data_IF_127127570874
#
_entry.id   IF_127127570874
#
_cell.length_a   1.000
_cell.length_b   1.000
_cell.length_c   1.000
_cell.angle_alpha   90.00
_cell.angle_beta   90.00
_cell.angle_gamma   90.00
#
_symmetry.space_group_name_H-M   'P 1'
#
loop_
_entity.id
_entity.type
_entity.pdbx_description
1 polymer ?
#
# COMPACT_ATOMS: atom_id res chain seq x y z
N UNK A 1 -7.61 -11.74 2.13
CA UNK A 1 -8.35 -10.92 2.32
C UNK A 1 -9.02 -11.10 0.73
N UNK A 2 -8.59 -10.63 -0.10
CA UNK A 2 -8.29 -10.45 -1.62
C UNK A 2 -8.68 -12.06 -2.15
N UNK A 3 -9.30 -12.35 -3.39
CA UNK A 3 -9.17 -13.59 -3.66
C UNK A 3 -7.71 -13.77 -4.27
N UNK A 4 -6.68 -13.15 -4.71
CA UNK A 4 -5.41 -13.19 -5.09
C UNK A 4 -4.89 -12.15 -4.57
N UNK A 5 -3.26 -12.63 -4.85
CA UNK A 5 -2.21 -11.57 -4.75
C UNK A 5 -2.58 -10.41 -5.98
N UNK A 6 -2.12 -9.03 -5.77
CA UNK A 6 -1.70 -8.50 -7.30
C UNK A 6 -3.32 -7.81 -7.22
N UNK A 7 -4.39 -7.62 -6.78
CA UNK A 7 -5.98 -7.38 -7.24
C UNK A 7 -6.12 -6.11 -6.92
N UNK A 8 -5.90 -5.15 -7.71
CA UNK A 8 -6.14 -3.80 -7.38
C UNK A 8 -7.77 -3.35 -7.63
N UNK A 9 -8.37 -4.05 -7.83
CA UNK A 9 -9.93 -4.39 -7.88
C UNK A 9 -10.30 -4.44 -6.11
N UNK A 10 -9.82 -5.45 -5.39
CA UNK A 10 -10.16 -5.92 -4.46
C UNK A 10 -10.74 -4.46 -3.35
N UNK A 11 -11.90 -4.71 -2.66
CA UNK A 11 -12.03 -3.60 -1.64
C UNK A 11 -11.23 -3.99 -0.87
N UNK A 12 -10.73 -4.69 -0.33
CA UNK A 12 -10.50 -5.08 1.33
C UNK A 12 -8.80 -4.36 1.21
N UNK A 13 -8.34 -4.49 -0.18
CA UNK A 13 -6.68 -3.64 -0.43
C UNK A 13 -7.11 -2.20 -0.46
N UNK A 14 -8.52 -1.13 -0.68
CA UNK A 14 -8.98 0.11 -0.77
C UNK A 14 -8.25 1.30 0.46
N UNK A 15 -7.61 1.68 -0.04
CA UNK A 15 -7.23 2.69 1.07
C UNK A 15 -8.12 3.98 1.63
N UNK A 16 -8.45 4.70 2.40
CA UNK A 16 -9.49 5.62 2.89
C UNK A 16 -8.87 7.11 2.87
N UNK A 17 -9.64 7.84 2.01
CA UNK A 17 -8.89 9.35 2.28
C UNK A 17 -9.44 9.73 3.40
N UNK A 18 -8.31 10.58 3.84
CA UNK A 18 -8.20 11.54 5.08
C UNK A 18 -8.83 12.66 5.02
N UNK A 19 -9.71 13.33 4.98
CA UNK A 19 -10.19 14.45 4.60
C UNK A 19 -9.65 15.85 5.18
N UNK A 20 -9.27 15.67 6.25
CA UNK A 20 -7.99 16.84 7.17
C UNK A 20 -6.05 16.95 6.30
N UNK A 21 -5.91 15.41 6.42
CA UNK A 21 -4.55 15.75 5.94
C UNK A 21 -4.16 15.33 4.28
N UNK A 22 -5.28 15.02 3.54
CA UNK A 22 -5.27 14.66 2.41
C UNK A 22 -4.77 13.23 1.70
N UNK A 23 -4.78 12.04 2.96
CA UNK A 23 -3.45 11.36 2.92
C UNK A 23 -4.61 10.01 2.49
N UNK A 24 -4.29 9.28 1.68
CA UNK A 24 -4.90 8.20 1.82
C UNK A 24 -4.06 7.32 2.53
N UNK A 25 -5.06 6.35 3.56
CA UNK A 25 -4.69 5.05 4.33
C UNK A 25 -5.21 3.69 4.74
N UNK A 26 -4.78 2.97 5.19
CA UNK A 26 -5.35 1.65 5.25
C UNK A 26 -4.36 0.95 6.72
N UNK A 27 -5.14 0.45 7.50
CA UNK A 27 -4.47 -0.47 8.54
C UNK A 27 -4.98 -2.15 8.32
N UNK A 28 -3.92 -2.90 8.24
CA UNK A 28 -4.51 -3.94 7.86
C UNK A 28 -2.84 -4.77 8.97
N UNK A 29 -3.34 -6.09 9.59
CA UNK A 29 -2.62 -7.46 10.20
C UNK A 29 -2.31 -7.94 9.51
N UNK A 30 -0.75 -8.04 9.23
CA UNK A 30 0.13 -8.18 8.44
C UNK A 30 1.03 -10.11 9.18
N UNK A 31 1.01 -11.36 9.20
CA UNK A 31 1.87 -12.05 9.60
C UNK A 31 3.36 -12.05 9.51
N UNK A 32 3.98 -12.10 10.31
CA UNK A 32 5.91 -12.33 9.78
C UNK A 32 6.03 -12.18 8.34
N UNK A 33 6.29 -12.32 7.90
CA UNK A 33 7.09 -12.64 6.27
C UNK A 33 7.44 -11.17 5.53
N UNK A 34 8.15 -11.80 3.90
CA UNK A 34 8.63 -10.76 3.29
C UNK A 34 7.56 -10.91 2.28
N UNK A 35 7.14 -9.75 1.83
CA UNK A 35 5.94 -8.71 1.23
C UNK A 35 6.69 -7.31 0.17
N UNK A 36 5.83 -7.62 -1.05
CA UNK A 36 6.13 -6.95 -2.44
C UNK A 36 4.41 -5.81 -2.74
N UNK A 37 4.72 -5.02 -2.62
CA UNK A 37 3.80 -4.03 -2.63
C UNK A 37 3.36 -3.11 -3.90
N UNK A 38 2.80 -2.79 -4.05
CA UNK A 38 2.57 -1.04 -4.87
C UNK A 38 1.19 -0.36 -4.61
N UNK A 39 1.11 1.01 -5.37
CA UNK A 39 -0.12 1.64 -4.68
C UNK A 39 -0.64 1.62 -6.62
N UNK A 40 -2.22 1.22 -6.69
CA UNK A 40 -2.21 1.11 -7.89
C UNK A 40 -3.97 1.82 -7.66
N UNK A 41 -4.07 3.13 -8.58
CA UNK A 41 -5.09 3.97 -8.64
C UNK A 41 -6.26 3.60 -9.52
N UNK A 42 -7.27 3.51 -9.06
CA UNK A 42 -8.83 3.78 -9.97
C UNK A 42 -9.30 2.02 -10.11
N UNK A 43 -8.90 1.59 -9.09
CA UNK A 43 -8.82 -0.23 -9.15
C UNK A 43 -8.17 -0.52 -10.03
N UNK A 44 -7.72 -0.25 -10.73
CA UNK A 44 -6.79 -0.80 -12.39
C UNK A 44 -4.95 -0.30 -11.99
N UNK A 45 -4.19 -1.13 -12.78
CA UNK A 45 -3.02 -0.96 -13.15
C UNK A 45 -2.43 0.30 -13.89
N UNK A 46 -3.70 0.56 -14.32
CA UNK A 46 -3.16 1.50 -15.54
C UNK A 46 -2.47 2.86 -15.08
N UNK A 47 -2.59 3.21 -14.32
CA UNK A 47 -1.47 4.03 -13.06
C UNK A 47 -1.44 3.11 -12.18
N UNK A 48 -0.07 3.28 -11.93
CA UNK A 48 0.71 2.79 -10.27
C UNK A 48 1.54 3.38 -9.54
N UNK A 49 2.02 3.42 -8.61
CA UNK A 49 3.34 4.32 -7.82
C UNK A 49 3.91 2.96 -7.16
N UNK A 50 5.28 2.65 -7.59
CA UNK A 50 6.57 1.62 -6.67
C UNK A 50 7.35 2.89 -6.69
N UNK A 51 8.52 1.70 -5.57
CA UNK A 51 9.79 2.46 -4.87
C UNK A 51 10.17 3.76 -5.60
N UNK A 52 10.00 4.82 -4.66
CA UNK A 52 10.21 5.79 -4.87
C UNK A 52 9.35 7.08 -5.24
N UNK A 53 8.06 6.40 -5.12
CA UNK A 53 6.80 7.33 -5.82
C UNK A 53 7.11 7.24 -7.75
N UNK A 54 7.82 6.06 -8.32
CA UNK A 54 7.77 6.43 -9.40
C UNK A 54 6.18 5.96 -10.50
N UNK A 55 5.88 6.21 -10.98
CA UNK A 55 4.93 5.58 -11.85
C UNK A 55 5.67 4.81 -12.63
N UNK A 56 4.94 3.24 -12.71
CA UNK A 56 5.37 2.15 -12.95
C UNK A 56 6.36 1.73 -12.44
N UNK A 57 6.83 2.07 -11.39
CA UNK A 57 8.22 1.64 -10.84
C UNK A 57 8.52 1.02 -10.48
N UNK A 58 9.22 0.37 -9.70
CA UNK A 58 9.48 -1.02 -9.10
C UNK A 58 9.19 -1.47 -8.05
N UNK A 59 8.58 -2.69 -7.33
CA UNK A 59 7.97 -3.14 -6.53
C UNK A 59 8.32 -2.55 -5.02
N UNK A 60 7.55 -2.16 -3.99
CA UNK A 60 8.40 -1.45 -2.44
C UNK A 60 8.32 -3.22 -1.87
N UNK A 61 9.19 -3.29 -1.36
CA UNK A 61 9.64 -4.23 -0.47
C UNK A 61 9.46 -3.89 0.88
N UNK A 62 8.87 -5.01 1.79
CA UNK A 62 7.96 -4.83 3.14
C UNK A 62 8.38 -5.96 4.06
N UNK A 63 9.73 -6.13 5.00
CA UNK A 63 9.81 -7.22 5.70
C UNK A 63 9.55 -6.70 7.45
N UNK A 64 8.81 -7.67 7.72
CA UNK A 64 8.29 -8.05 8.80
C UNK A 64 9.37 -9.38 9.80
N UNK A 65 9.44 -9.43 10.75
CA UNK A 65 10.38 -9.70 11.61
C UNK A 65 9.33 -10.65 12.81
N UNK A 66 7.97 -10.35 12.90
CA UNK A 66 6.51 -11.03 12.87
C UNK A 66 5.54 -9.82 13.04
N UNK A 67 3.98 -11.20 13.25
CA UNK A 67 2.91 -10.46 13.01
C UNK A 67 3.10 -9.35 13.60
N UNK A 68 2.28 -8.46 12.38
CA UNK A 68 2.62 -6.72 12.71
C UNK A 68 1.27 -5.89 12.11
N UNK A 69 0.70 -5.34 12.84
CA UNK A 69 -0.01 -4.36 12.27
C UNK A 69 0.35 -3.15 11.93
N UNK A 70 0.18 -3.01 10.59
CA UNK A 70 0.91 -2.37 9.31
C UNK A 70 -0.59 -1.57 9.34
N UNK A 71 0.00 0.05 8.83
CA UNK A 71 -0.60 1.29 8.54
C UNK A 71 0.28 1.69 7.44
N UNK A 72 -0.32 1.46 6.45
CA UNK A 72 -0.16 2.32 4.81
C UNK A 72 -0.39 3.49 4.79
N UNK A 73 -0.05 4.53 4.55
CA UNK A 73 -0.27 6.07 4.09
C UNK A 73 0.09 6.46 2.72
N UNK A 74 -0.45 6.82 1.74
CA UNK A 74 -0.23 7.57 0.62
C UNK A 74 -0.90 8.75 0.38
N UNK A 75 0.57 9.69 0.04
CA UNK A 75 0.20 11.01 -0.41
C UNK A 75 0.36 11.14 -1.94
N UNK A 76 -1.34 11.25 -2.42
CA UNK A 76 -1.30 11.45 -3.93
C UNK A 76 -0.71 12.67 -4.46
N UNK A 77 0.08 13.76 -3.92
CA UNK A 77 0.50 14.75 -4.44
C UNK A 77 2.03 14.28 -4.76
N UNK A 78 2.84 13.49 -3.73
CA UNK A 78 4.14 13.50 -4.11
C UNK A 78 4.21 12.05 -4.30
N UNK A 79 3.10 10.89 -4.78
CA UNK A 79 3.04 9.58 -5.26
C UNK A 79 4.02 8.61 -3.53
N UNK A 80 4.49 9.36 -2.96
CA UNK A 80 5.04 8.35 -1.93
C UNK A 80 4.32 7.46 -1.03
N UNK A 81 4.83 6.43 -0.40
CA UNK A 81 3.74 5.79 0.78
C UNK A 81 4.65 5.94 2.12
N UNK A 82 3.98 5.67 3.26
CA UNK A 82 4.98 5.43 4.20
C UNK A 82 4.29 4.32 5.00
N UNK A 83 5.10 3.40 5.65
CA UNK A 83 4.76 2.42 6.64
C UNK A 83 5.05 2.62 7.78
N UNK A 84 3.73 2.35 8.81
CA UNK A 84 4.13 2.66 10.16
C UNK A 84 3.50 1.19 11.22
N UNK A 85 4.05 0.73 12.12
CA UNK A 85 3.73 -0.16 12.90
C UNK A 85 4.89 -1.66 12.36
N UNK A 86 5.25 -1.49 11.12
CA UNK A 86 5.85 -2.67 10.62
C UNK A 86 7.59 -2.76 11.29
N UNK A 87 7.36 -4.03 11.91
CA UNK A 87 8.59 -4.60 13.02
C UNK A 87 8.69 -5.72 12.65
#
# INVERSE_FOLDING_TARGET
>A
GCGEDWAPWCDEAQLTLDGTTKLWSITVDLPAGEYEYKIAINRSWDENYGAGGLKDGPNIPLALTKDSTVTFTYDNATHLVTETGAQ
#
